data_IF_707398860752
#
_entry.id   IF_707398860752
#
_cell.length_a   1.000
_cell.length_b   1.000
_cell.length_c   1.000
_cell.angle_alpha   90.00
_cell.angle_beta   90.00
_cell.angle_gamma   90.00
#
_symmetry.space_group_name_H-M   'P 1'
#
loop_
_entity.id
_entity.type
_entity.pdbx_description
1 polymer ?
#
# COMPACT_ATOMS: atom_id res chain seq x y z
N UNK A 1 13.13 -62.63 -23.77
CA UNK A 1 13.72 -60.94 -22.36
C UNK A 1 13.96 -59.90 -23.44
N UNK A 2 13.65 -58.70 -22.63
CA UNK A 2 13.45 -58.21 -21.65
C UNK A 2 12.56 -57.23 -21.50
N UNK A 3 11.95 -56.44 -20.14
CA UNK A 3 11.27 -55.98 -19.97
C UNK A 3 11.69 -55.37 -18.52
N UNK A 4 12.78 -54.41 -18.18
CA UNK A 4 13.20 -54.11 -16.92
C UNK A 4 14.35 -52.56 -17.05
N UNK A 5 13.66 -51.96 -16.16
CA UNK A 5 14.26 -50.38 -16.33
C UNK A 5 13.86 -49.56 -16.55
N UNK A 6 12.20 -49.08 -16.19
CA UNK A 6 11.75 -47.89 -15.97
C UNK A 6 11.08 -47.27 -14.80
N UNK A 7 11.13 -47.58 -13.62
CA UNK A 7 10.70 -47.84 -12.86
C UNK A 7 11.22 -46.97 -11.41
N UNK A 8 12.83 -46.37 -11.74
CA UNK A 8 13.61 -45.72 -10.59
C UNK A 8 14.13 -44.18 -11.06
N UNK A 9 13.53 -44.13 -12.28
CA UNK A 9 13.86 -42.10 -12.26
C UNK A 9 12.71 -41.86 -11.79
N UNK A 10 11.98 -41.59 -11.75
CA UNK A 10 10.01 -41.20 -11.16
C UNK A 10 10.41 -40.29 -9.72
N UNK A 11 11.19 -41.19 -8.55
CA UNK A 11 11.31 -40.81 -7.05
C UNK A 11 12.43 -39.51 -7.28
N UNK A 12 12.97 -39.56 -8.11
CA UNK A 12 14.29 -38.28 -7.74
C UNK A 12 13.55 -37.35 -8.59
N UNK A 13 13.41 -37.34 -9.68
CA UNK A 13 12.38 -36.12 -10.46
C UNK A 13 11.44 -35.27 -9.61
N UNK A 14 10.64 -36.57 -8.67
CA UNK A 14 9.77 -35.84 -7.78
C UNK A 14 10.12 -34.95 -6.88
N UNK A 15 11.33 -35.86 -6.24
CA UNK A 15 12.48 -35.45 -4.77
C UNK A 15 12.57 -33.91 -5.45
N UNK A 16 13.10 -33.94 -6.45
CA UNK A 16 13.68 -32.43 -7.09
C UNK A 16 12.91 -31.43 -7.19
N UNK A 17 11.51 -31.65 -8.10
CA UNK A 17 10.34 -30.42 -7.78
C UNK A 17 9.69 -30.20 -6.67
N UNK A 18 9.72 -31.35 -5.63
CA UNK A 18 9.15 -30.91 -4.44
C UNK A 18 10.25 -29.82 -3.42
N UNK A 19 11.74 -30.45 -3.94
CA UNK A 19 12.14 -29.26 -2.76
C UNK A 19 12.50 -27.83 -3.72
N UNK A 20 12.32 -27.82 -4.98
CA UNK A 20 12.30 -26.46 -5.84
C UNK A 20 11.03 -25.88 -5.08
N UNK A 21 9.75 -26.20 -4.88
CA UNK A 21 8.80 -25.78 -4.46
C UNK A 21 9.28 -25.21 -3.49
N UNK A 22 9.38 -25.49 -2.11
CA UNK A 22 9.58 -25.50 -1.14
C UNK A 22 10.79 -24.14 -0.89
N UNK A 23 11.77 -24.54 -1.87
CA UNK A 23 13.02 -23.27 -1.72
C UNK A 23 11.93 -22.10 -2.33
N UNK A 24 11.35 -22.25 -3.85
CA UNK A 24 10.32 -20.94 -3.85
C UNK A 24 9.75 -20.59 -2.70
N UNK A 25 9.02 -21.32 -2.20
CA UNK A 25 7.86 -20.46 -1.13
C UNK A 25 9.04 -19.92 0.64
N UNK A 26 9.85 -20.62 0.84
CA UNK A 26 10.56 -19.74 1.68
C UNK A 26 11.22 -18.89 1.30
N UNK A 27 11.74 -18.04 -0.07
CA UNK A 27 11.85 -16.79 -0.95
C UNK A 27 10.94 -15.99 -0.94
N UNK A 28 10.11 -16.70 -1.09
CA UNK A 28 8.66 -15.58 -0.83
C UNK A 28 8.35 -15.52 0.18
N UNK A 29 7.88 -16.15 1.18
CA UNK A 29 7.80 -15.82 2.48
C UNK A 29 8.74 -15.20 3.01
N UNK A 30 9.79 -15.22 2.93
CA UNK A 30 11.30 -14.35 3.34
C UNK A 30 11.19 -12.88 2.39
N UNK A 31 11.09 -12.74 1.52
CA UNK A 31 10.55 -11.09 0.90
C UNK A 31 9.12 -10.67 1.73
N UNK A 32 8.23 -11.52 2.03
CA UNK A 32 6.75 -10.95 2.41
C UNK A 32 7.15 -10.42 3.90
N UNK A 33 8.14 -10.97 4.50
CA UNK A 33 8.70 -10.38 5.80
C UNK A 33 9.39 -9.78 5.72
N UNK A 34 10.63 -8.94 4.75
CA UNK A 34 11.45 -8.46 4.10
C UNK A 34 10.27 -6.91 3.85
N UNK A 35 9.29 -7.12 3.45
CA UNK A 35 8.60 -5.98 2.85
C UNK A 35 7.56 -5.83 3.87
N UNK A 36 7.00 -6.79 4.29
CA UNK A 36 6.78 -5.74 5.81
C UNK A 36 6.53 -5.18 6.75
N UNK A 37 8.48 -5.57 7.15
CA UNK A 37 9.41 -4.64 7.62
C UNK A 37 9.54 -3.88 7.74
N UNK A 38 9.87 -3.38 6.33
CA UNK A 38 10.05 -2.27 5.74
C UNK A 38 8.57 -1.58 5.53
N UNK A 39 7.07 -1.56 5.31
CA UNK A 39 6.39 -1.28 5.57
C UNK A 39 5.98 -0.85 7.14
N UNK A 40 6.52 -1.80 7.98
CA UNK A 40 6.46 -1.14 9.49
C UNK A 40 7.34 0.21 9.77
N UNK A 41 8.76 -0.15 9.41
CA UNK A 41 9.61 0.78 9.45
C UNK A 41 9.39 2.10 8.86
N UNK A 42 8.25 2.11 7.78
CA UNK A 42 8.06 3.38 7.01
C UNK A 42 6.68 3.94 7.92
N UNK A 43 6.15 3.39 8.11
CA UNK A 43 4.56 3.21 9.23
C UNK A 43 4.89 3.99 10.60
N UNK A 44 6.17 3.68 10.94
CA UNK A 44 6.51 3.85 12.49
C UNK A 44 7.09 5.70 11.95
N UNK A 45 7.79 5.49 11.61
CA UNK A 45 9.09 7.06 10.66
C UNK A 45 7.70 7.58 10.49
N UNK A 46 6.48 7.72 10.16
CA UNK A 46 5.27 8.83 10.06
C UNK A 46 4.56 9.05 10.68
N UNK A 47 4.43 8.10 11.42
CA UNK A 47 3.46 8.34 12.92
C UNK A 47 4.31 9.31 14.05
N UNK A 48 5.63 8.70 13.97
CA UNK A 48 6.66 9.59 14.50
C UNK A 48 7.26 10.98 14.00
N UNK A 49 7.06 11.11 13.01
CA UNK A 49 7.44 12.71 12.68
C UNK A 49 7.49 14.10 12.99
N UNK A 50 8.40 14.43 13.09
CA UNK A 50 8.80 16.15 13.88
C UNK A 50 9.35 17.01 13.46
N UNK A 51 9.10 18.16 12.70
CA UNK A 51 9.62 18.88 12.14
C UNK A 51 10.57 19.25 12.81
N UNK A 52 10.88 19.45 14.56
CA UNK A 52 12.30 19.90 14.90
C UNK A 52 13.52 18.70 13.99
N UNK A 53 13.04 17.58 13.39
CA UNK A 53 13.71 16.65 13.23
C UNK A 53 14.52 17.11 11.68
N UNK A 54 16.20 16.47 11.77
CA UNK A 54 16.44 16.49 10.69
C UNK A 54 16.23 16.22 9.49
N UNK A 55 15.92 16.73 8.27
CA UNK A 55 15.12 15.78 7.00
C UNK A 55 15.90 16.44 5.58
N UNK A 56 14.90 16.37 4.93
CA UNK A 56 15.31 16.31 3.19
C UNK A 56 14.32 17.88 3.09
N UNK A 57 13.58 18.59 3.91
CA UNK A 57 12.77 19.58 3.66
C UNK A 57 13.58 20.72 4.72
N UNK A 58 14.13 20.29 6.03
CA UNK A 58 15.09 21.18 6.51
C UNK A 58 16.79 20.99 6.46
N UNK A 59 17.08 22.27 5.90
CA UNK A 59 18.42 22.01 5.58
C UNK A 59 19.26 21.65 6.70
N UNK A 60 19.32 21.20 7.63
CA UNK A 60 20.34 20.97 8.53
C UNK A 60 20.99 19.62 7.94
N UNK A 61 22.03 19.69 7.55
CA UNK A 61 22.61 18.36 7.35
C UNK A 61 23.09 17.98 8.85
N UNK A 62 22.86 16.70 9.27
CA UNK A 62 23.65 16.35 10.62
C UNK A 62 25.03 16.01 10.43
N UNK A 63 25.77 16.91 10.45
CA UNK A 63 27.34 16.82 10.55
C UNK A 63 27.91 16.05 12.06
N UNK A 64 28.11 14.95 12.27
CA UNK A 64 28.55 14.45 13.84
C UNK A 64 29.48 15.48 14.55
N UNK A 65 29.65 16.60 13.84
CA UNK A 65 30.14 17.95 14.71
C UNK A 65 28.96 18.65 15.36
N UNK A 66 27.81 19.01 14.89
CA UNK A 66 26.77 19.20 15.16
C UNK A 66 26.01 18.55 16.50
N UNK A 67 25.94 18.83 17.58
CA UNK A 67 24.74 17.97 18.52
C UNK A 67 23.59 18.82 17.77
N UNK A 68 22.85 17.51 17.08
CA UNK A 68 21.67 17.73 17.12
C UNK A 68 20.63 17.24 18.33
N UNK A 69 20.06 18.03 18.97
CA UNK A 69 19.42 17.90 20.53
C UNK A 69 18.25 17.05 19.93
N UNK A 70 17.95 16.19 20.94
CA UNK A 70 17.54 14.61 20.49
C UNK A 70 16.44 14.29 19.45
N UNK A 71 17.08 13.39 18.69
CA UNK A 71 16.16 13.52 17.37
C UNK A 71 14.72 12.45 17.69
N UNK A 72 13.65 13.13 17.36
CA UNK A 72 12.37 12.73 18.42
C UNK A 72 11.80 11.86 17.65
N UNK A 73 12.01 11.45 16.29
CA UNK A 73 11.17 10.01 15.36
C UNK A 73 11.83 8.29 16.32
N UNK A 74 10.95 7.93 16.53
CA UNK A 74 11.18 6.50 17.04
C UNK A 74 11.84 5.60 16.72
N UNK A 75 11.54 5.91 14.87
CA UNK A 75 12.86 5.52 14.29
C UNK A 75 14.04 5.62 14.31
N UNK A 76 14.44 7.00 14.55
CA UNK A 76 15.92 7.51 14.14
C UNK A 76 16.49 8.47 13.35
N UNK A 77 17.40 8.62 13.11
CA UNK A 77 17.79 9.54 12.09
C UNK A 77 17.46 9.52 11.04
N UNK A 78 17.16 8.12 10.02
CA UNK A 78 16.80 8.01 9.12
C UNK A 78 15.51 7.43 8.78
N UNK A 79 14.78 6.88 10.01
CA UNK A 79 13.10 7.62 9.57
C UNK A 79 12.65 8.65 9.87
N UNK A 80 13.41 10.01 10.31
CA UNK A 80 13.31 11.22 10.19
C UNK A 80 13.41 11.73 8.92
N UNK A 81 14.49 11.40 8.24
CA UNK A 81 14.52 11.63 7.23
C UNK A 81 13.53 11.21 5.89
N UNK A 82 13.36 9.54 5.74
CA UNK A 82 12.10 9.11 4.77
C UNK A 82 10.84 9.71 5.09
N UNK A 83 10.42 10.41 6.93
CA UNK A 83 8.90 10.70 6.90
C UNK A 83 8.92 11.76 6.14
N UNK A 84 10.16 12.89 6.20
CA UNK A 84 10.27 14.30 6.45
C UNK A 84 10.07 14.14 4.60
N UNK A 85 10.88 13.38 3.65
CA UNK A 85 10.67 13.25 2.26
C UNK A 85 9.28 12.74 1.72
N UNK A 86 9.12 11.56 2.65
CA UNK A 86 7.56 11.18 1.86
C UNK A 86 6.31 12.29 2.43
N UNK A 87 5.97 12.71 3.53
CA UNK A 87 5.27 14.01 3.47
C UNK A 87 5.50 15.36 2.38
N UNK A 88 6.98 15.42 1.95
CA UNK A 88 6.82 16.65 1.59
C UNK A 88 6.90 16.14 -0.30
N UNK A 89 7.14 14.91 -0.39
CA UNK A 89 6.90 14.72 -1.67
C UNK A 89 5.40 14.36 -2.04
N UNK A 90 4.38 13.39 -1.30
CA UNK A 90 3.14 13.03 -1.66
C UNK A 90 2.17 13.53 -0.14
N UNK A 91 2.86 14.51 0.39
CA UNK A 91 1.64 14.73 1.34
C UNK A 91 1.16 13.88 2.32
N UNK A 92 -0.41 13.71 2.68
CA UNK A 92 -0.62 12.74 4.20
C UNK A 92 -0.93 11.44 3.06
N UNK A 93 -0.90 11.27 1.95
CA UNK A 93 -1.14 10.11 1.05
C UNK A 93 0.21 9.26 0.82
N UNK A 94 1.26 9.59 1.97
CA UNK A 94 2.42 8.60 2.37
C UNK A 94 2.00 7.97 3.39
N UNK A 95 0.99 7.64 3.65
CA UNK A 95 0.76 6.67 4.92
C UNK A 95 -0.39 5.32 3.84
N UNK A 96 -0.82 5.48 2.61
CA UNK A 96 -1.11 4.95 1.53
C UNK A 96 0.68 3.72 1.18
N UNK A 97 1.89 4.24 1.73
CA UNK A 97 2.87 3.37 1.08
C UNK A 97 2.78 1.92 2.38
N UNK A 98 2.77 2.57 3.27
CA UNK A 98 2.82 1.49 4.69
C UNK A 98 1.85 0.77 4.09
N UNK A 99 0.52 0.81 4.89
CA UNK A 99 -0.83 -0.05 3.77
C UNK A 99 0.05 -0.74 2.51
N UNK A 100 0.12 -0.24 1.74
CA UNK A 100 0.48 -0.98 0.71
C UNK A 100 1.42 -2.50 0.60
N UNK A 101 2.87 -2.37 1.55
CA UNK A 101 3.60 -2.72 1.68
C UNK A 101 2.90 -4.03 2.72
N UNK A 102 2.49 -3.74 3.43
CA UNK A 102 1.84 -4.51 4.53
C UNK A 102 0.52 -5.33 4.44
N UNK A 103 -0.30 -4.90 3.24
CA UNK A 103 -1.70 -5.79 2.50
C UNK A 103 -1.06 -7.24 2.35
N UNK A 104 -0.11 -7.23 1.21
CA UNK A 104 0.31 -8.48 0.91
C UNK A 104 0.66 -9.74 2.02
N UNK A 105 1.25 -9.07 3.16
CA UNK A 105 1.91 -9.50 4.19
C UNK A 105 1.24 -10.16 5.03
N UNK A 106 -0.57 -9.26 5.41
CA UNK A 106 -1.61 -9.73 6.17
C UNK A 106 -2.43 -10.77 5.33
N UNK A 107 -2.67 -10.95 3.91
CA UNK A 107 -3.22 -11.45 3.17
C UNK A 107 -2.79 -12.80 2.89
N UNK A 108 -1.07 -13.10 3.17
CA UNK A 108 -0.16 -13.92 2.80
C UNK A 108 -0.77 -14.98 4.40
N UNK A 109 -0.44 -14.50 5.45
CA UNK A 109 -0.62 -14.92 6.53
C UNK A 109 -1.60 -15.16 7.44
N UNK A 110 -2.68 -14.26 7.33
CA UNK A 110 -3.69 -14.14 8.16
C UNK A 110 -4.98 -14.44 7.35
N UNK A 111 -5.23 -14.25 6.35
CA UNK A 111 -6.16 -14.33 5.43
C UNK A 111 -5.95 -15.84 4.55
N UNK A 112 -5.23 -16.56 3.64
CA UNK A 112 -4.80 -17.33 3.07
C UNK A 112 -4.95 -18.44 3.63
N UNK A 113 -5.27 -19.84 3.78
CA UNK A 113 -4.64 -20.58 3.80
C UNK A 113 -4.00 -21.40 3.00
N UNK A 114 -4.15 -21.07 1.83
CA UNK A 114 -3.04 -21.88 0.50
C UNK A 114 -1.77 -21.45 0.66
N UNK A 115 -1.29 -22.25 0.41
CA UNK A 115 0.70 -22.03 -0.05
C UNK A 115 0.60 -22.04 -0.89
N UNK A 116 0.64 -21.04 -1.48
CA UNK A 116 0.92 -20.14 -3.12
C UNK A 116 1.61 -19.98 -2.93
N UNK A 117 2.82 -20.83 -3.69
CA UNK A 117 4.18 -21.03 -4.68
C UNK A 117 4.05 -20.12 -5.08
N UNK A 118 5.20 -19.55 -5.35
CA UNK A 118 6.07 -18.14 -6.12
C UNK A 118 4.91 -17.98 -6.93
N UNK A 119 4.34 -16.71 -6.84
CA UNK A 119 3.82 -16.07 -8.52
C UNK A 119 4.68 -16.26 -9.30
N UNK A 120 3.88 -16.37 -10.71
CA UNK A 120 4.33 -16.73 -11.97
C UNK A 120 4.91 -15.18 -11.77
N UNK A 121 6.23 -14.47 -11.64
CA UNK A 121 6.67 -13.72 -11.41
C UNK A 121 6.55 -12.72 -12.23
N UNK A 122 6.56 -11.78 -13.66
CA UNK A 122 7.02 -11.19 -13.94
C UNK A 122 5.79 -9.85 -14.73
N UNK A 123 4.52 -9.86 -15.26
CA UNK A 123 3.38 -9.33 -15.86
C UNK A 123 3.23 -8.67 -14.84
N UNK A 124 1.65 -9.70 -14.04
CA UNK A 124 0.92 -9.27 -13.27
C UNK A 124 1.45 -8.20 -12.02
N UNK A 125 2.67 -8.76 -11.49
CA UNK A 125 3.06 -7.68 -10.24
C UNK A 125 3.52 -6.03 -10.87
N UNK A 126 4.43 -5.87 -12.05
CA UNK A 126 4.13 -4.84 -12.91
C UNK A 126 2.96 -3.84 -12.55
N UNK A 127 2.06 -4.11 -13.34
CA UNK A 127 0.58 -3.60 -13.78
C UNK A 127 -0.05 -3.36 -12.11
N UNK A 128 0.28 -4.29 -10.65
CA UNK A 128 -0.01 -3.85 -9.63
C UNK A 128 0.99 -2.60 -9.03
N UNK A 129 2.02 -2.28 -9.29
CA UNK A 129 2.70 -1.60 -8.96
C UNK A 129 2.24 0.08 -9.81
N UNK A 130 2.23 -0.36 -11.02
CA UNK A 130 1.65 1.01 -11.52
C UNK A 130 0.27 1.46 -11.11
N UNK A 131 -0.66 0.53 -10.78
CA UNK A 131 -2.16 0.87 -10.97
C UNK A 131 -1.71 1.68 -9.10
N UNK A 132 -0.97 1.14 -8.53
CA UNK A 132 -0.31 1.79 -7.05
C UNK A 132 0.20 3.41 -7.09
N UNK A 133 1.01 3.53 -8.28
CA UNK A 133 1.55 4.64 -8.34
C UNK A 133 0.69 5.83 -8.96
N UNK A 134 -0.21 5.27 -9.50
CA UNK A 134 -1.51 5.74 -10.12
C UNK A 134 -2.75 6.47 -9.20
N UNK A 135 -2.80 5.42 -8.36
CA UNK A 135 -3.43 5.50 -6.62
C UNK A 135 -2.60 6.51 -5.97
N UNK A 136 -1.23 7.09 -6.00
CA UNK A 136 -0.46 7.87 -5.13
C UNK A 136 -0.81 8.96 -5.59
N UNK A 137 -0.69 9.00 -6.88
CA UNK A 137 -0.79 10.38 -8.05
C UNK A 137 -2.01 10.97 -8.29
N UNK A 138 -2.98 10.16 -7.94
CA UNK A 138 -4.32 10.68 -8.05
C UNK A 138 -4.56 11.15 -7.30
N UNK A 139 -4.75 10.30 -5.72
CA UNK A 139 -4.99 10.64 -4.08
C UNK A 139 -4.26 12.19 -4.14
N UNK A 140 -2.97 12.09 -4.21
CA UNK A 140 -2.40 13.05 -3.76
C UNK A 140 -2.76 14.80 -4.44
N UNK A 141 -2.87 14.73 -5.81
CA UNK A 141 -3.31 15.24 -6.29
C UNK A 141 -5.26 16.13 -6.07
N UNK A 142 -6.12 14.98 -5.79
CA UNK A 142 -6.99 15.52 -5.16
C UNK A 142 -7.17 15.96 -3.68
N UNK A 143 -6.18 15.19 -2.63
CA UNK A 143 -5.97 15.96 -1.90
C UNK A 143 -5.46 17.49 -1.61
N UNK A 144 -4.59 17.93 -2.92
CA UNK A 144 -4.15 19.29 -2.72
C UNK A 144 -5.27 19.71 -2.99
N UNK A 145 -6.52 19.47 -4.33
CA UNK A 145 -7.65 20.16 -4.41
C UNK A 145 -8.88 20.30 -3.25
N UNK A 146 -8.56 19.62 -2.33
CA UNK A 146 -9.90 19.44 -1.21
C UNK A 146 -8.82 20.07 -0.13
N UNK A 147 -7.40 19.73 0.05
CA UNK A 147 -7.42 20.64 1.41
C UNK A 147 -6.33 22.12 0.71
N UNK A 148 -7.16 23.21 1.50
CA UNK A 148 -6.38 24.54 1.06
C UNK A 148 -5.73 24.53 2.02
N UNK A 149 -4.22 25.47 1.79
CA UNK A 149 -2.90 25.35 2.57
C UNK A 149 -3.45 26.17 3.70
N UNK A 150 -3.54 25.83 4.51
CA UNK A 150 -3.63 26.68 5.97
C UNK A 150 -2.76 26.95 6.78
N UNK A 151 -2.58 28.20 6.74
CA UNK A 151 -0.98 28.61 7.49
C UNK A 151 -0.50 28.14 8.95
N UNK A 152 -0.75 27.19 9.88
CA UNK A 152 -0.58 26.89 10.87
C UNK A 152 -0.45 25.41 11.00
N UNK A 153 -0.44 24.54 10.31
CA UNK A 153 0.10 23.39 10.43
C UNK A 153 1.14 22.17 10.14
N UNK A 154 1.78 22.67 8.76
CA UNK A 154 2.43 22.04 7.87
C UNK A 154 2.96 22.81 6.42
N UNK A 155 3.94 23.43 6.63
CA UNK A 155 4.76 24.24 4.84
C UNK A 155 3.89 23.36 3.48
N UNK A 156 3.41 21.95 3.59
CA UNK A 156 3.32 21.07 2.70
C UNK A 156 2.19 20.23 2.70
N UNK A 157 0.90 20.73 2.91
CA UNK A 157 0.03 19.77 3.63
C UNK A 157 -0.97 19.10 3.02
N UNK A 158 -1.10 19.07 2.02
CA UNK A 158 -2.50 18.70 0.84
C UNK A 158 -1.48 17.28 -0.08
N UNK A 159 -1.49 17.46 -1.17
CA UNK A 159 -0.78 16.62 -1.23
C UNK A 159 0.45 16.26 -1.67
N UNK A 160 1.06 17.16 -1.18
CA UNK A 160 2.67 17.65 -1.50
C UNK A 160 2.84 18.07 -2.54
N UNK A 161 4.01 17.85 -3.05
CA UNK A 161 5.11 18.66 -4.20
C UNK A 161 4.28 18.36 -5.56
N UNK A 162 4.21 16.65 -5.42
CA UNK A 162 3.51 16.34 -6.69
C UNK A 162 1.94 16.64 -7.06
N UNK A 163 1.45 16.52 -5.56
CA UNK A 163 -0.08 16.88 -5.67
C UNK A 163 -0.67 18.49 -6.31
N UNK A 164 0.25 18.90 -5.10
CA UNK A 164 0.25 20.64 -6.17
C UNK A 164 1.00 21.12 -7.14
N UNK A 165 1.70 20.46 -7.93
CA UNK A 165 1.88 20.68 -9.38
C UNK A 165 1.29 20.19 -9.87
N UNK A 166 0.85 19.18 -9.72
CA UNK A 166 -0.33 18.55 -10.99
C UNK A 166 -1.33 19.32 -10.64
N UNK A 167 -1.92 19.52 -9.54
CA UNK A 167 -3.55 20.37 -9.66
C UNK A 167 -3.54 21.32 -10.27
N UNK A 168 -2.37 22.52 -9.96
CA UNK A 168 -1.85 24.00 -10.56
C UNK A 168 -2.12 23.90 -12.05
N UNK A 169 -1.29 22.72 -12.59
CA UNK A 169 -1.34 22.60 -14.16
C UNK A 169 -2.62 21.86 -14.70
N UNK A 170 -3.33 21.17 -13.88
CA UNK A 170 -4.58 21.01 -14.09
C UNK A 170 -5.77 21.53 -14.19
N UNK A 171 -6.48 22.47 -13.11
CA UNK A 171 -7.41 23.35 -13.17
C UNK A 171 -7.78 24.37 -13.82
N UNK A 172 -6.54 24.90 -14.24
CA UNK A 172 -6.69 25.73 -15.59
C UNK A 172 -7.73 25.38 -16.71
N UNK A 173 -6.77 24.16 -17.39
CA UNK A 173 -7.68 23.63 -18.91
C UNK A 173 -8.64 22.37 -18.04
N UNK A 174 -9.30 21.96 -17.09
CA UNK A 174 -10.12 21.14 -16.68
C UNK A 174 -11.37 21.92 -16.06
N UNK A 175 -11.43 22.91 -15.38
CA UNK A 175 -12.18 23.49 -14.08
C UNK A 175 -11.94 22.56 -12.88
N UNK A 176 -12.37 23.11 -11.70
CA UNK A 176 -12.14 22.37 -10.10
C UNK A 176 -13.41 20.71 -11.12
N UNK A 177 -14.55 21.14 -11.20
CA UNK A 177 -15.13 20.07 -11.12
C UNK A 177 -14.48 18.99 -12.03
N UNK A 178 -13.77 19.29 -13.31
CA UNK A 178 -13.56 18.02 -14.48
C UNK A 178 -11.75 17.51 -13.93
N UNK A 179 -11.32 18.34 -13.40
CA UNK A 179 -9.98 17.80 -12.50
C UNK A 179 -10.75 16.78 -11.48
N UNK A 180 -11.16 17.40 -10.55
CA UNK A 180 -11.50 16.33 -9.93
C UNK A 180 -12.08 15.01 -10.43
N UNK A 181 -13.10 14.89 -11.27
CA UNK A 181 -14.05 13.80 -11.43
C UNK A 181 -12.46 13.02 -12.73
N UNK A 182 -11.68 13.44 -13.23
CA UNK A 182 -10.15 12.53 -14.15
C UNK A 182 -9.61 12.10 -12.52
N UNK A 183 -9.36 12.45 -11.79
CA UNK A 183 -8.44 12.13 -10.75
C UNK A 183 -9.20 10.99 -9.54
N UNK A 184 -10.30 10.96 -9.78
CA UNK A 184 -10.98 10.31 -9.32
C UNK A 184 -11.34 9.14 -10.21
N UNK A 185 -11.14 9.19 -11.24
CA UNK A 185 -11.55 8.34 -12.06
C UNK A 185 -10.34 7.52 -12.07
N UNK A 186 -9.13 8.08 -12.46
CA UNK A 186 -7.52 7.38 -12.28
C UNK A 186 -7.05 6.71 -11.26
N UNK A 187 -7.82 7.61 -9.65
CA UNK A 187 -7.92 6.56 -8.60
C UNK A 187 -8.72 4.88 -8.70
N UNK A 188 -9.75 5.14 -9.03
CA UNK A 188 -10.80 3.63 -9.13
C UNK A 188 -9.96 3.08 -9.98
N UNK A 189 -9.52 3.01 -11.02
CA UNK A 189 -8.82 2.49 -12.46
C UNK A 189 -7.25 2.28 -11.47
N UNK A 190 -6.75 2.74 -11.08
CA UNK A 190 -5.50 2.29 -10.03
C UNK A 190 -5.94 1.45 -8.95
N UNK A 191 -6.75 1.50 -8.35
CA UNK A 191 -7.45 0.64 -7.20
C UNK A 191 -7.77 -0.82 -7.99
N UNK A 192 -8.32 -0.59 -9.00
CA UNK A 192 -8.91 -2.20 -9.98
C UNK A 192 -7.74 -2.90 -10.32
N UNK A 193 -6.51 -2.27 -10.64
CA UNK A 193 -5.54 -2.31 -11.45
C UNK A 193 -4.38 -3.15 -9.98
N UNK A 194 -4.51 -2.10 -8.59
CA UNK A 194 -3.50 -2.99 -7.79
C UNK A 194 -4.30 -3.48 -6.83
N UNK A 195 -5.18 -3.59 -6.32
CA UNK A 195 -6.16 -4.42 -5.42
C UNK A 195 -6.51 -5.62 -6.30
N UNK A 196 -6.65 -5.65 -7.69
CA UNK A 196 -7.53 -6.92 -8.27
C UNK A 196 -8.73 -7.10 -7.90
N UNK A 197 -9.43 -5.60 -7.76
CA UNK A 197 -10.93 -5.68 -7.38
C UNK A 197 -11.38 -6.04 -8.15
N UNK A 198 -12.51 -6.96 -8.18
CA UNK A 198 -13.62 -7.47 -9.29
C UNK A 198 -14.96 -6.74 -8.21
N UNK A 199 -14.92 -5.47 -9.31
CA UNK A 199 -16.77 -5.06 -8.61
C UNK A 199 -17.38 -6.04 -8.52
N UNK A 200 -18.06 -6.62 -9.57
CA UNK A 200 -18.98 -7.67 -9.31
C UNK A 200 -19.14 -8.22 -7.69
N UNK A 201 -18.00 -8.96 -7.30
CA UNK A 201 -17.79 -9.64 -6.23
C UNK A 201 -18.18 -8.13 -5.07
N UNK A 202 -17.38 -7.41 -5.50
CA UNK A 202 -17.83 -6.19 -4.33
C UNK A 202 -19.14 -6.03 -4.31
N UNK A 203 -19.71 -5.89 -4.69
CA UNK A 203 -21.16 -5.36 -5.09
C UNK A 203 -22.03 -6.42 -3.98
N UNK A 204 -21.35 -7.55 -4.36
CA UNK A 204 -22.64 -8.82 -4.39
C UNK A 204 -22.25 -8.95 -2.78
N UNK A 205 -20.98 -8.96 -2.45
CA UNK A 205 -20.74 -8.72 -1.19
C UNK A 205 -21.04 -7.70 0.06
N UNK A 206 -21.15 -6.66 -0.51
CA UNK A 206 -22.21 -5.40 0.38
C UNK A 206 -23.48 -5.70 0.47
N UNK A 207 -23.99 -5.99 -1.16
CA UNK A 207 -25.30 -6.89 -1.25
C UNK A 207 -25.71 -7.77 0.07
N UNK A 208 -25.18 -8.67 0.07
CA UNK A 208 -25.15 -9.30 0.71
C UNK A 208 -24.95 -9.04 2.40
N UNK A 209 -24.21 -8.26 2.62
CA UNK A 209 -23.84 -7.43 3.71
C UNK A 209 -25.23 -6.66 4.29
N UNK A 210 -25.62 -5.65 3.88
CA UNK A 210 -26.99 -5.07 3.84
C UNK A 210 -28.16 -5.89 4.25
N UNK A 211 -28.13 -6.92 3.39
CA UNK A 211 -29.42 -8.06 3.16
C UNK A 211 -29.42 -8.61 4.59
N UNK A 212 -28.25 -9.27 5.13
CA UNK A 212 -27.56 -9.72 6.62
C UNK A 212 -28.10 -8.70 7.49
N UNK A 213 -27.79 -7.09 7.18
CA UNK A 213 -27.53 -6.71 8.34
C UNK A 213 -29.24 -5.99 8.44
N UNK A 214 -30.08 -5.50 7.14
CA UNK A 214 -31.32 -5.71 7.32
C UNK A 214 -32.50 -6.43 7.99
N UNK A 215 -31.80 -7.84 7.81
CA UNK A 215 -32.34 -9.25 8.04
C UNK A 215 -32.51 -8.97 9.26
N UNK A 216 -30.97 -8.40 10.03
CA UNK A 216 -30.89 -9.07 11.61
C UNK A 216 -31.33 -7.72 12.15
N UNK A 217 -31.38 -6.80 11.77
CA UNK A 217 -32.24 -5.30 11.90
C UNK A 217 -33.86 -5.60 12.52
N UNK A 218 -34.33 -6.65 11.38
CA UNK A 218 -35.46 -6.99 11.47
C UNK A 218 -36.09 -7.82 12.75
N UNK A 219 -35.30 -9.02 12.64
CA UNK A 219 -35.51 -9.89 13.23
C UNK A 219 -35.60 -9.42 14.84
N UNK A 220 -34.69 -8.22 15.25
CA UNK A 220 -33.80 -8.09 16.98
C UNK A 220 -35.30 -7.45 16.79
N UNK A 221 -35.75 -6.40 16.33
CA UNK A 221 -37.05 -5.35 16.48
C UNK A 221 -38.46 -5.66 16.46
N UNK A 222 -38.89 -6.44 15.91
CA UNK A 222 -40.28 -7.08 15.92
C UNK A 222 -40.42 -8.84 16.43
N UNK A 223 -39.53 -9.44 16.45
CA UNK A 223 -39.70 -10.77 16.95
C UNK A 223 -38.97 -11.15 18.59
N UNK A 224 -38.49 -9.93 18.99
CA UNK A 224 -38.12 -10.41 20.64
C UNK A 224 -39.50 -9.40 21.49
N UNK A 225 -40.34 -8.60 21.32
CA UNK A 225 -41.50 -8.38 22.05
C UNK A 225 -42.62 -9.33 21.93
N UNK A 226 -42.71 -11.00 21.85
CA UNK A 226 -43.39 -11.52 22.02
C UNK A 226 -43.25 -12.86 22.74
#
# INVERSE_FOLDING_TARGET
>A
MAKKSQATKKPAEQAVSISRIRINQLFFESWLIIQGTLGLFILLSLLSYSPQDPGWSTQEFVSPLNKVDEINNTVGTWGAYISDFLFSLIGYIAYLIPAWLIYPVIKHFFITKTTVGWPSLTSLQFIKVIGWVLVVISCSTLLSIFIEPTETFFPYEGGGIIGNGISSNTLQPLSYVGTVLIFLTFSLIGLTLSLEISWTILINKIQEYLLKFGGNFWAENFFTDR
#
